data_IF_849335350652
#
_entry.id   IF_849335350652
#
_cell.length_a   1.000
_cell.length_b   1.000
_cell.length_c   1.000
_cell.angle_alpha   90.00
_cell.angle_beta   90.00
_cell.angle_gamma   90.00
#
_symmetry.space_group_name_H-M   'P 1'
#
loop_
_entity.id
_entity.type
_entity.pdbx_description
1 polymer ?
#
# COMPACT_ATOMS: atom_id res chain seq x y z
N UNK A 1 -12.22 -9.00 0.98
CA UNK A 1 -11.78 -8.65 1.20
C UNK A 1 -10.60 -8.37 0.18
N UNK A 2 -10.45 -7.23 -0.26
CA UNK A 2 -9.33 -6.78 -1.48
C UNK A 2 -8.54 -6.04 -1.03
N UNK A 3 -7.13 -5.58 -1.84
CA UNK A 3 -6.08 -4.89 -1.44
C UNK A 3 -6.14 -3.36 -0.99
N UNK A 4 -7.53 -2.55 -1.14
CA UNK A 4 -7.29 -1.75 -1.11
C UNK A 4 -7.60 -1.44 0.53
N UNK A 5 -8.80 -2.45 1.11
CA UNK A 5 -8.79 -2.41 2.36
C UNK A 5 -7.97 -3.05 2.93
N UNK A 6 -7.21 -4.16 2.95
CA UNK A 6 -5.68 -4.31 3.77
C UNK A 6 -4.91 -2.86 3.96
N UNK A 7 -4.93 -1.84 2.76
CA UNK A 7 -3.49 -1.10 2.77
C UNK A 7 -4.39 0.02 3.32
N UNK A 8 -5.50 0.21 3.40
CA UNK A 8 -6.74 1.62 4.45
C UNK A 8 -6.24 0.84 5.73
N UNK A 9 -6.26 -0.69 6.22
CA UNK A 9 -6.42 -0.69 7.31
C UNK A 9 -5.03 -0.54 8.20
N UNK A 10 -3.78 -0.99 7.33
CA UNK A 10 -2.32 -0.64 7.49
C UNK A 10 -1.83 0.73 7.70
N UNK A 11 -2.53 1.80 7.09
CA UNK A 11 -1.85 3.40 6.93
C UNK A 11 -3.20 3.47 8.35
N UNK A 12 -4.32 3.28 8.52
CA UNK A 12 -5.37 3.41 9.90
C UNK A 12 -4.49 2.91 10.65
N UNK A 13 -3.60 1.83 10.94
CA UNK A 13 -2.78 1.45 12.05
C UNK A 13 -1.55 1.87 12.07
N UNK A 14 -1.13 2.98 11.46
CA UNK A 14 0.70 3.55 11.33
C UNK A 14 -0.18 4.94 11.70
N UNK A 15 -0.98 5.64 11.36
CA UNK A 15 -0.63 6.95 11.33
C UNK A 15 -2.48 7.70 11.50
N UNK A 16 -3.19 6.69 11.82
CA UNK A 16 -4.71 6.85 13.01
C UNK A 16 -5.80 7.29 11.45
N UNK A 17 -7.16 6.94 12.14
CA UNK A 17 -8.20 7.08 11.33
C UNK A 17 -8.34 8.26 10.15
N UNK A 18 -7.77 9.05 10.21
CA UNK A 18 -8.57 9.97 9.31
C UNK A 18 -7.39 9.38 8.15
N UNK A 19 -6.38 8.45 8.09
CA UNK A 19 -5.83 8.40 6.52
C UNK A 19 -7.11 7.33 5.86
N UNK A 20 -7.90 6.60 6.59
CA UNK A 20 -8.63 5.94 5.70
C UNK A 20 -9.81 6.77 5.12
N UNK A 21 -10.12 7.79 5.78
CA UNK A 21 -10.92 8.99 4.69
C UNK A 21 -10.09 9.68 2.98
N UNK A 22 -8.86 9.41 3.45
CA UNK A 22 -7.95 10.11 2.52
C UNK A 22 -7.83 9.16 0.99
N UNK A 23 -7.76 7.72 1.94
CA UNK A 23 -7.38 6.54 0.87
C UNK A 23 -8.92 6.17 0.28
N UNK A 24 -10.37 6.34 0.90
CA UNK A 24 -11.37 5.68 0.45
C UNK A 24 -12.13 7.12 -0.46
N UNK A 25 -11.27 7.80 -0.50
CA UNK A 25 -11.94 9.03 -1.21
C UNK A 25 -11.03 9.28 -2.28
N UNK A 26 -9.51 9.36 -2.73
CA UNK A 26 -8.68 9.72 -3.88
C UNK A 26 -8.29 8.22 -4.36
N UNK A 27 -8.31 6.98 -4.13
CA UNK A 27 -8.17 5.85 -4.52
C UNK A 27 -8.96 4.78 -5.01
N UNK A 28 -9.17 4.62 -6.03
CA UNK A 28 -10.47 4.20 -6.74
C UNK A 28 -10.34 2.33 -6.73
N UNK A 29 -11.02 1.91 -6.78
CA UNK A 29 -10.53 0.32 -6.61
C UNK A 29 -10.04 -0.40 -8.11
N UNK A 30 -10.52 0.43 -9.07
CA UNK A 30 -10.21 0.22 -10.35
C UNK A 30 -8.76 0.13 -10.86
N UNK A 31 -7.65 0.55 -10.02
CA UNK A 31 -6.02 0.58 -10.10
C UNK A 31 -5.31 -0.13 -8.73
N UNK A 32 -5.48 -1.10 -8.04
CA UNK A 32 -5.46 -1.41 -7.28
C UNK A 32 -3.65 -1.48 -7.35
N UNK A 33 -2.42 -0.95 -7.89
CA UNK A 33 -1.41 -1.06 -8.20
C UNK A 33 -0.81 0.63 -8.04
N UNK A 34 -1.73 1.67 -8.19
CA UNK A 34 -1.54 3.21 -7.92
C UNK A 34 -1.63 3.00 -6.56
N UNK A 35 -2.84 2.83 -6.11
CA UNK A 35 -2.90 2.47 -4.17
C UNK A 35 -1.68 2.23 -3.76
N UNK A 36 -0.90 1.32 -4.05
CA UNK A 36 0.21 0.28 -3.60
C UNK A 36 1.04 1.46 -3.59
N UNK A 37 1.63 1.40 -4.87
CA UNK A 37 2.77 2.68 -4.84
C UNK A 37 2.59 3.52 -4.14
N UNK A 38 1.29 4.11 -4.03
CA UNK A 38 1.41 5.17 -3.66
C UNK A 38 1.84 5.50 -1.77
N UNK A 39 0.85 3.92 -1.06
CA UNK A 39 1.42 3.66 -0.18
C UNK A 39 2.84 3.58 0.05
N UNK A 40 3.11 2.91 -0.40
CA UNK A 40 5.14 2.42 -0.93
C UNK A 40 5.56 3.58 -0.77
N UNK A 41 5.10 4.59 -1.68
CA UNK A 41 5.74 6.17 -1.39
C UNK A 41 5.75 7.11 -0.52
N UNK A 42 4.31 6.88 0.19
CA UNK A 42 4.43 7.49 1.23
C UNK A 42 4.84 6.90 2.75
N UNK A 43 4.98 5.76 2.71
CA UNK A 43 5.60 5.01 3.46
C UNK A 43 7.05 5.03 3.56
N UNK A 44 8.07 4.78 2.46
CA UNK A 44 9.33 5.24 2.55
C UNK A 44 9.39 6.47 2.69
N UNK A 45 9.04 7.91 2.45
CA UNK A 45 9.40 8.78 2.43
C UNK A 45 8.86 9.06 4.13
N UNK A 46 8.08 8.40 4.92
CA UNK A 46 7.87 8.86 6.57
C UNK A 46 8.41 7.61 7.15
N UNK A 47 8.71 6.79 6.96
CA UNK A 47 9.24 5.35 7.83
C UNK A 47 10.44 5.24 6.95
N UNK A 48 11.17 5.53 6.22
CA UNK A 48 12.48 4.90 5.24
C UNK A 48 11.78 3.37 4.33
N UNK A 49 12.87 2.96 3.25
CA UNK A 49 12.28 1.83 3.08
C UNK A 49 12.43 0.62 3.40
N UNK A 50 13.42 0.18 4.71
CA UNK A 50 13.50 -0.94 5.51
C UNK A 50 12.42 -1.32 6.50
N UNK A 51 11.70 0.22 6.55
CA UNK A 51 10.41 0.09 7.35
C UNK A 51 8.95 -0.61 6.65
N UNK A 52 9.34 0.03 6.00
CA UNK A 52 8.54 0.11 4.29
C UNK A 52 8.28 -1.25 3.69
N UNK A 53 8.99 -1.60 3.21
CA UNK A 53 9.04 -3.25 3.20
C UNK A 53 8.34 -3.91 4.54
N UNK A 54 8.86 -3.91 5.47
CA UNK A 54 8.59 -4.44 6.46
C UNK A 54 7.06 -4.69 6.90
N UNK A 55 6.73 -3.53 6.61
CA UNK A 55 5.04 -3.20 6.95
C UNK A 55 4.03 -3.72 5.40
N UNK A 56 4.67 -3.75 4.38
CA UNK A 56 4.21 -3.64 2.84
C UNK A 56 4.50 -5.54 2.79
N UNK A 57 5.19 -6.07 3.64
CA UNK A 57 5.49 -7.22 2.95
C UNK A 57 4.29 -8.51 3.52
N UNK A 58 4.07 -8.53 4.43
CA UNK A 58 2.16 -8.93 4.74
C UNK A 58 1.46 -8.51 3.33
N UNK A 59 1.36 -7.50 3.47
CA UNK A 59 0.48 -7.35 1.58
C UNK A 59 0.98 -7.86 0.69
N UNK A 60 2.10 -7.70 0.43
CA UNK A 60 2.52 -8.33 -0.98
C UNK A 60 2.45 -9.91 -1.08
N UNK A 61 2.88 -10.98 0.17
CA UNK A 61 2.70 -12.05 0.40
C UNK A 61 1.10 -12.60 -0.09
N UNK A 62 -0.08 -11.38 0.57
CA UNK A 62 -1.42 -11.67 0.73
C UNK A 62 -1.61 -11.77 -1.03
N UNK A 63 -1.41 -10.93 -1.90
CA UNK A 63 -1.64 -10.52 -2.81
C UNK A 63 -0.49 -10.59 -4.06
N UNK A 64 -0.35 -12.25 -4.35
CA UNK A 64 0.63 -12.05 -5.21
C UNK A 64 1.33 -11.91 -6.91
N UNK A 65 -0.02 -10.91 -7.44
CA UNK A 65 -0.32 -10.60 -8.31
C UNK A 65 0.53 -9.14 -8.40
N UNK A 66 0.57 -8.35 -7.23
CA UNK A 66 1.27 -7.08 -6.77
C UNK A 66 2.89 -7.31 -6.88
N UNK A 67 3.42 -9.16 -7.00
CA UNK A 67 4.86 -9.29 -6.49
C UNK A 67 5.13 -8.96 -8.17
N UNK A 68 4.66 -9.54 -9.11
CA UNK A 68 4.95 -9.26 -10.74
C UNK A 68 5.00 -8.27 -10.88
N UNK A 69 4.09 -7.23 -10.35
CA UNK A 69 4.25 -5.70 -10.55
C UNK A 69 5.38 -4.88 -9.96
N UNK A 70 6.18 -5.44 -9.29
CA UNK A 70 7.11 -4.90 -8.14
C UNK A 70 8.35 -4.86 -9.44
N UNK A 71 8.77 -6.05 -9.62
CA UNK A 71 9.67 -6.89 -10.85
C UNK A 71 9.18 -6.40 -12.01
N UNK A 72 7.91 -5.79 -12.76
CA UNK A 72 8.13 -5.10 -13.79
C UNK A 72 8.37 -3.63 -13.75
N UNK A 73 7.96 -2.99 -12.92
CA UNK A 73 8.13 -1.82 -12.43
C UNK A 73 9.48 -1.29 -11.64
N UNK A 74 10.41 -2.12 -11.32
CA UNK A 74 11.52 -2.21 -10.82
C UNK A 74 13.02 -1.99 -11.71
N UNK A 75 13.04 -1.82 -12.94
CA UNK A 75 14.03 -1.91 -14.10
C UNK A 75 13.92 -1.00 -14.54
#
# INVERSE_FOLDING_TARGET
MGLKQDIIELMESLFGKDTRETFEKYYDESNPEELLLACKEMLSKLLGQESTEKHLRGIINKYPEIKKLEEVMGK
#
